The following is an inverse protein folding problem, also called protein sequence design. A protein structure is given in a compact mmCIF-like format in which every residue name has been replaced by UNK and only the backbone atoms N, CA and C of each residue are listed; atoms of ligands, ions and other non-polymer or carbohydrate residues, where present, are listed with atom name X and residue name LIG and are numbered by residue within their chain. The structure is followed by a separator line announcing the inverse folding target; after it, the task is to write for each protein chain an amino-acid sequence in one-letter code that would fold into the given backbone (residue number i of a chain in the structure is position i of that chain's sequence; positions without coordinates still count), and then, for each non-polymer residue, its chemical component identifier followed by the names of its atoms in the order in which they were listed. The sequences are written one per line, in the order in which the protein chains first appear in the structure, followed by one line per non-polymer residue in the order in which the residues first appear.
data_IF_150064075278
#
_entry.id   IF_150064075278
#
_cell.length_a   1.000
_cell.length_b   1.000
_cell.length_c   1.000
_cell.angle_alpha   90.00
_cell.angle_beta   90.00
_cell.angle_gamma   90.00
#
_symmetry.space_group_name_H-M   'P 1'
#
loop_
_entity.id
_entity.type
_entity.pdbx_description
1 polymer ?
#
# COMPACT_ATOMS: atom_id res chain seq x y z
N UNK A 1 16.02 -19.66 9.48
CA UNK A 1 15.41 -18.01 9.47
C UNK A 1 14.59 -17.75 8.21
N UNK A 2 13.45 -17.23 8.39
CA UNK A 2 13.05 -17.00 6.98
C UNK A 2 12.25 -15.70 6.76
N UNK A 3 12.73 -14.68 5.48
CA UNK A 3 11.89 -13.55 5.64
C UNK A 3 10.52 -13.58 5.41
N UNK A 4 9.27 -13.52 5.78
CA UNK A 4 7.76 -13.79 5.20
C UNK A 4 7.17 -12.93 3.94
N UNK A 5 7.68 -11.35 4.88
CA UNK A 5 7.27 -10.47 3.82
C UNK A 5 7.04 -9.39 4.52
N UNK A 6 6.05 -8.51 4.28
CA UNK A 6 6.11 -7.16 4.93
C UNK A 6 4.42 -6.99 5.52
N UNK A 7 4.28 -6.51 6.56
CA UNK A 7 3.16 -6.31 7.68
C UNK A 7 3.07 -5.44 7.53
N UNK A 8 1.72 -4.37 7.08
CA UNK A 8 0.94 -3.19 7.41
C UNK A 8 0.16 -2.82 8.27
N UNK A 9 -0.08 -2.06 8.90
CA UNK A 9 -1.29 -1.53 9.69
C UNK A 9 -2.18 -1.22 9.38
N UNK A 10 -3.69 -1.69 9.09
CA UNK A 10 -4.50 -1.38 8.82
C UNK A 10 -6.13 -0.92 9.60
N UNK A 11 -6.94 -0.26 9.38
CA UNK A 11 -7.80 0.27 10.57
C UNK A 11 -8.86 -0.97 9.69
N UNK A 12 -9.34 -1.27 8.96
CA UNK A 12 -10.14 -2.35 8.48
C UNK A 12 -9.86 -3.17 7.48
N UNK A 13 -9.31 -4.23 7.63
CA UNK A 13 -8.60 -5.17 6.76
C UNK A 13 -9.68 -5.76 5.38
N UNK A 14 -10.63 -5.81 5.61
CA UNK A 14 -11.64 -5.60 4.09
C UNK A 14 -11.40 -4.56 3.33
N UNK A 15 -11.22 -3.57 3.92
CA UNK A 15 -11.34 -1.82 3.22
C UNK A 15 -9.75 -1.78 2.48
N UNK A 16 -8.99 -2.27 3.21
CA UNK A 16 -7.54 -2.56 2.94
C UNK A 16 -7.34 -3.79 1.82
N UNK A 17 -7.22 -4.74 1.57
CA UNK A 17 -7.99 -6.14 0.88
C UNK A 17 -8.39 -5.24 -0.27
N UNK A 18 -9.52 -4.53 -0.64
CA UNK A 18 -10.55 -3.89 -1.30
C UNK A 18 -9.17 -2.76 -2.10
N UNK A 19 -9.40 -2.04 -1.91
CA UNK A 19 -7.47 -1.04 -2.28
C UNK A 19 -6.67 -2.10 -2.93
N UNK A 20 -6.13 -2.95 -2.06
CA UNK A 20 -4.69 -3.63 -2.81
C UNK A 20 -5.44 -4.59 -3.70
N UNK A 21 -6.84 -4.75 -3.80
CA UNK A 21 -7.31 -5.86 -4.96
C UNK A 21 -7.37 -4.91 -6.19
N UNK A 22 -7.86 -3.62 -6.20
CA UNK A 22 -8.59 -3.03 -7.06
C UNK A 22 -7.58 -2.12 -7.51
N UNK A 23 -6.45 -1.85 -7.34
CA UNK A 23 -5.28 -0.88 -7.58
C UNK A 23 -3.83 -1.78 -7.99
N UNK A 24 -3.64 -3.03 -7.13
CA UNK A 24 -2.59 -3.55 -7.25
C UNK A 24 -3.04 -5.25 -7.90
N UNK A 25 -4.10 -5.66 -7.84
CA UNK A 25 -4.35 -6.96 -8.57
C UNK A 25 -3.53 -8.08 -7.10
N UNK A 26 -3.50 -7.87 -5.92
CA UNK A 26 -3.67 -8.69 -4.55
C UNK A 26 -4.83 -9.51 -4.34
N UNK A 27 -4.58 -10.75 -4.20
CA UNK A 27 -5.15 -11.65 -3.86
C UNK A 27 -5.35 -12.03 -2.43
N UNK A 28 -6.57 -12.45 -1.60
CA UNK A 28 -6.44 -12.86 -0.52
C UNK A 28 -5.89 -14.22 -0.18
N UNK A 29 -5.17 -14.93 0.56
CA UNK A 29 -4.82 -15.90 0.38
C UNK A 29 -4.99 -16.72 1.80
N UNK A 30 -5.21 -16.00 3.08
CA UNK A 30 -5.89 -16.47 4.22
C UNK A 30 -6.78 -15.11 4.96
N UNK A 31 -7.53 -15.62 5.35
CA UNK A 31 -8.44 -14.56 6.88
C UNK A 31 -8.12 -15.22 8.39
N UNK A 32 -7.48 -14.76 8.89
CA UNK A 32 -6.73 -14.92 10.31
C UNK A 32 -7.95 -14.24 11.35
N UNK A 33 -9.03 -13.37 11.06
CA UNK A 33 -9.85 -12.88 11.62
C UNK A 33 -8.58 -11.50 12.49
N UNK A 34 -9.06 -10.54 11.60
CA UNK A 34 -8.04 -9.15 11.99
C UNK A 34 -6.41 -9.47 11.42
N UNK A 35 -5.95 -10.65 10.77
CA UNK A 35 -4.87 -10.60 9.76
C UNK A 35 -5.06 -11.11 8.62
N UNK A 36 -4.59 -10.97 7.55
CA UNK A 36 -4.92 -11.13 6.53
C UNK A 36 -3.49 -11.49 5.35
N UNK A 37 -3.37 -12.63 4.90
CA UNK A 37 -2.26 -12.84 3.91
C UNK A 37 -2.86 -12.57 2.45
N UNK A 38 -2.19 -11.95 2.09
CA UNK A 38 -2.30 -11.40 0.37
C UNK A 38 -0.99 -11.99 0.20
N UNK A 39 -1.57 -12.12 -1.67
CA UNK A 39 -0.55 -12.34 -2.90
C UNK A 39 0.70 -11.69 -2.55
N UNK A 40 1.88 -12.34 -2.76
CA UNK A 40 3.06 -10.61 -2.69
C UNK A 40 4.00 -10.80 -1.53
N UNK A 41 3.74 -11.54 -0.61
CA UNK A 41 3.63 -11.38 0.56
C UNK A 41 3.87 -10.26 1.34
N UNK A 42 2.81 -10.13 1.10
CA UNK A 42 2.31 -8.71 1.83
C UNK A 42 1.25 -9.20 3.18
N UNK A 43 0.87 -8.90 4.33
CA UNK A 43 0.34 -9.04 5.06
C UNK A 43 -0.55 -7.91 5.78
N UNK A 44 -1.79 -7.80 5.99
CA UNK A 44 -2.91 -6.76 6.39
C UNK A 44 -2.83 -7.20 8.35
N UNK A 45 -2.49 -6.21 8.31
CA UNK A 45 -2.88 -6.55 10.54
C UNK A 45 -3.70 -5.26 10.58
N UNK A 46 -4.82 -5.69 11.33
CA UNK A 46 -5.97 -5.01 12.17
C UNK A 46 -5.40 -3.45 13.30
N UNK A 47 -5.54 -2.74 13.28
CA UNK A 47 -4.66 -2.13 13.97
C UNK A 47 -4.94 -2.08 15.52
N UNK A 48 -6.36 -1.99 16.11
CA UNK A 48 -6.49 -2.44 17.18
C UNK A 48 -5.83 -3.77 18.21
N UNK A 49 -5.78 -4.81 17.15
CA UNK A 49 -4.61 -5.85 17.76
C UNK A 49 -3.79 -5.69 17.25
N UNK A 50 -3.11 -4.90 16.66
CA UNK A 50 -1.56 -4.32 16.61
C UNK A 50 -1.31 -3.37 17.87
N UNK A 51 -1.98 -2.95 18.71
CA UNK A 51 -1.78 -1.53 19.43
C UNK A 51 -1.69 -2.58 20.42
N UNK A 52 -2.55 -3.35 21.02
CA UNK A 52 -2.92 -4.84 21.88
C UNK A 52 -1.61 -5.38 22.31
N UNK A 53 -1.27 -5.69 20.64
CA UNK A 53 -0.05 -6.75 21.11
C UNK A 53 1.87 -6.14 21.54
N UNK A 54 1.36 -4.77 20.73
CA UNK A 54 2.92 -4.20 21.02
C UNK A 54 2.72 -2.99 21.84
N UNK A 55 1.68 -2.49 22.65
CA UNK A 55 1.79 -1.68 23.50
C UNK A 55 2.19 -0.40 22.78
N UNK A 56 1.95 -0.03 21.87
CA UNK A 56 2.69 0.85 21.07
C UNK A 56 1.57 1.38 20.00
N UNK A 57 1.72 3.13 19.70
CA UNK A 57 1.05 3.66 18.83
C UNK A 57 0.97 3.43 17.09
N UNK A 58 0.09 3.41 16.52
CA UNK A 58 0.42 3.48 14.58
C UNK A 58 0.54 4.62 15.07
N UNK A 59 0.99 4.93 13.92
CA UNK A 59 2.07 6.61 13.18
C UNK A 59 1.78 6.36 12.09
N UNK A 60 1.03 6.92 11.40
CA UNK A 60 0.24 7.15 9.64
C UNK A 60 1.45 7.83 9.45
N UNK A 61 1.57 8.17 8.18
CA UNK A 61 2.12 9.12 6.97
C UNK A 61 3.74 8.94 7.73
N UNK A 62 4.19 7.96 8.73
CA UNK A 62 5.98 8.20 9.04
C UNK A 62 6.75 8.41 7.99
N UNK A 63 6.80 7.53 6.51
CA UNK A 63 7.65 8.22 6.14
C UNK A 63 9.01 6.80 6.34
N UNK A 64 9.26 5.74 6.96
CA UNK A 64 10.21 5.64 7.15
C UNK A 64 10.28 4.21 6.24
N UNK A 65 9.14 4.08 5.33
CA UNK A 65 9.65 2.72 4.24
C UNK A 65 8.30 3.09 3.27
N UNK A 66 8.37 2.83 2.08
CA UNK A 66 7.55 2.73 1.20
C UNK A 66 7.61 1.11 0.42
N UNK A 67 6.05 0.79 0.09
CA UNK A 67 6.02 0.02 -0.68
C UNK A 67 6.61 0.24 -1.94
N UNK A 68 7.33 -0.49 -2.95
CA UNK A 68 7.31 0.15 -4.32
C UNK A 68 6.96 -1.03 -5.25
N UNK A 69 6.46 -0.10 -6.39
CA UNK A 69 5.68 -1.02 -7.46
C UNK A 69 5.73 -0.83 -8.30
N UNK A 70 6.70 -0.91 -9.82
CA UNK A 70 6.74 -1.09 -10.90
C UNK A 70 5.65 -1.14 -11.81
N UNK A 71 5.10 0.24 -13.15
CA UNK A 71 4.02 0.07 -13.59
C UNK A 71 4.60 0.56 -15.24
N UNK A 72 4.45 -0.37 -15.99
CA UNK A 72 4.94 0.41 -17.54
C UNK A 72 3.41 1.59 -17.73
N UNK A 73 2.50 1.30 -17.23
CA UNK A 73 1.18 2.03 -18.21
C UNK A 73 0.84 2.97 -16.67
N UNK A 74 1.60 3.93 -16.16
CA UNK A 74 1.52 4.57 -15.04
C UNK A 74 0.39 5.35 -15.31
N UNK A 75 0.43 6.34 -16.35
CA UNK A 75 -0.74 7.48 -16.66
C UNK A 75 -1.78 6.38 -16.28
N UNK A 76 -2.36 5.21 -16.78
CA UNK A 76 -3.64 4.27 -16.41
C UNK A 76 -4.01 3.89 -15.23
N UNK A 77 -3.13 3.87 -14.87
CA UNK A 77 -2.79 3.17 -13.04
C UNK A 77 -3.41 4.96 -12.42
N UNK A 78 -2.70 5.97 -12.67
CA UNK A 78 -2.91 6.88 -12.33
C UNK A 78 -4.51 7.70 -12.23
N UNK A 79 -5.07 7.50 -13.22
CA UNK A 79 -6.35 7.22 -13.77
C UNK A 79 -7.23 6.46 -13.40
N UNK A 80 -7.38 5.34 -12.73
CA UNK A 80 -7.75 4.31 -12.20
C UNK A 80 -7.79 4.46 -10.44
N UNK A 81 -6.75 5.24 -9.88
CA UNK A 81 -6.47 5.52 -8.70
C UNK A 81 -7.57 6.90 -8.72
N UNK A 82 -7.36 7.65 -9.21
CA UNK A 82 -8.39 9.21 -9.02
C UNK A 82 -9.94 8.86 -9.19
N UNK A 83 -10.10 7.74 -10.12
CA UNK A 83 -11.58 7.40 -10.27
C UNK A 83 -12.15 6.72 -9.20
N UNK A 84 -11.29 5.41 -8.89
CA UNK A 84 -11.86 4.58 -7.87
C UNK A 84 -11.32 5.60 -6.00
N UNK A 85 -10.79 6.13 -6.05
CA UNK A 85 -10.42 6.87 -4.91
C UNK A 85 -9.45 7.98 -4.37
N UNK A 86 -10.96 8.44 -5.51
CA UNK A 86 -10.69 10.49 -5.46
C UNK A 86 -9.78 11.22 -3.78
N UNK A 87 -9.90 10.94 -2.69
CA UNK A 87 -9.45 11.37 -2.21
C UNK A 87 -8.09 11.09 -1.70
N UNK A 88 -7.75 10.19 -2.20
CA UNK A 88 -6.36 9.86 -1.94
C UNK A 88 -5.30 11.11 -1.70
N UNK A 89 -4.42 10.83 -1.01
CA UNK A 89 -3.76 12.01 -0.19
C UNK A 89 -1.99 11.36 -1.23
N UNK A 90 -1.75 12.14 -2.17
CA UNK A 90 -0.38 12.34 -2.89
C UNK A 90 0.91 12.75 -2.02
N UNK A 91 2.27 11.81 -1.88
CA UNK A 91 2.84 12.94 -1.53
C UNK A 91 3.85 13.70 -2.75
N UNK A 92 4.04 12.92 -3.73
CA UNK A 92 3.80 14.11 -5.22
C UNK A 92 2.75 13.21 -5.84
N UNK A 93 2.01 14.24 -7.39
CA UNK A 93 1.95 13.39 -8.51
C UNK A 93 2.91 12.76 -9.47
N UNK A 94 2.33 12.29 -10.31
CA UNK A 94 2.98 11.84 -11.49
C UNK A 94 3.92 12.93 -12.13
N UNK A 95 5.64 12.57 -11.85
CA UNK A 95 6.29 13.62 -12.29
C UNK A 95 7.82 12.61 -13.12
N UNK A 96 7.89 13.30 -13.84
CA UNK A 96 9.57 12.71 -14.36
C UNK A 96 11.23 13.13 -13.34
N UNK A 97 11.54 12.40 -12.90
CA UNK A 97 12.87 12.10 -12.33
C UNK A 97 13.93 12.51 -13.46
N UNK A 98 15.19 12.98 -13.13
CA UNK A 98 16.09 13.55 -13.81
C UNK A 98 17.04 12.13 -14.58
N UNK A 99 16.59 10.71 -14.24
CA UNK A 99 17.14 9.79 -14.56
C UNK A 99 15.69 9.24 -15.47
N UNK A 100 14.65 9.72 -15.87
CA UNK A 100 13.75 9.38 -17.01
C UNK A 100 12.82 8.44 -16.51
N UNK A 101 13.01 8.45 -15.09
CA UNK A 101 11.60 7.28 -14.68
C UNK A 101 10.57 8.07 -14.61
N UNK A 102 9.39 8.08 -14.83
CA UNK A 102 7.94 8.48 -14.19
C UNK A 102 7.50 8.01 -12.43
N UNK A 103 7.24 8.71 -11.75
CA UNK A 103 7.10 8.69 -10.55
C UNK A 103 5.81 9.14 -9.83
N UNK A 104 5.33 8.36 -9.18
CA UNK A 104 3.95 9.14 -7.97
C UNK A 104 3.82 8.59 -6.92
N UNK A 105 3.97 9.28 -5.93
CA UNK A 105 3.96 8.68 -4.51
C UNK A 105 2.62 8.94 -3.48
N UNK A 106 2.15 8.21 -3.13
CA UNK A 106 0.55 8.48 -2.02
C UNK A 106 0.72 7.35 -1.08
N UNK A 107 0.02 7.91 -0.41
CA UNK A 107 -0.71 7.03 0.69
C UNK A 107 -1.80 6.06 0.47
N UNK A 108 -1.85 4.94 1.22
CA UNK A 108 -2.96 4.16 1.50
C UNK A 108 -4.03 4.81 2.27
N UNK A 109 -5.24 3.94 2.23
CA UNK A 109 -6.14 4.66 3.35
C UNK A 109 -5.90 4.55 4.32
N UNK A 110 -4.92 4.00 5.34
CA UNK A 110 -3.98 3.78 6.30
C UNK A 110 -2.71 4.61 6.84
N UNK A 111 -2.63 5.54 5.26
CA UNK A 111 -1.11 6.64 5.74
C UNK A 111 0.21 5.50 5.43
N UNK A 112 -0.02 3.98 4.88
CA UNK A 112 1.01 3.70 4.26
C UNK A 112 1.55 4.44 2.46
N UNK A 113 2.54 4.58 3.22
CA UNK A 113 3.54 4.68 1.63
C UNK A 113 3.78 4.00 0.67
N UNK A 114 3.27 4.41 -0.37
CA UNK A 114 3.88 3.77 -1.42
C UNK A 114 4.43 4.77 -3.03
N UNK A 115 4.95 4.17 -3.24
CA UNK A 115 5.57 4.54 -4.53
C UNK A 115 5.25 3.18 -5.90
N UNK A 116 5.05 4.23 -7.21
CA UNK A 116 4.65 3.40 -7.95
C UNK A 116 5.39 4.07 -9.49
N UNK A 117 6.54 3.51 -9.64
CA UNK A 117 7.53 3.72 -11.12
C UNK A 117 7.73 3.12 -11.96
N UNK A 118 7.76 3.59 -13.68
CA UNK A 118 7.91 2.88 -14.88
C UNK A 118 9.67 2.41 -14.70
N UNK A 119 9.54 1.02 -15.40
CA UNK A 119 10.54 0.38 -15.43
C UNK A 119 11.54 1.09 -15.03
N UNK A 120 12.94 0.79 -14.80
CA UNK A 120 14.26 1.76 -14.83
C UNK A 120 15.02 0.42 -15.85
#
# INVERSE_FOLDING_TARGET
MKYKGTLIVVKDCNRALKFYSDMFGFQLLQDNDGNMELTNNIYLQESGYWEQFTKRSVIPNSNQSELYFEEPNIEQFVERLETLYPEIEYVNHLMIHSWGQKVVRFYDLDGNLIEVGTPI
#
